data_IF_969578774385
#
_entry.id   IF_969578774385
#
_cell.length_a   1.000
_cell.length_b   1.000
_cell.length_c   1.000
_cell.angle_alpha   90.00
_cell.angle_beta   90.00
_cell.angle_gamma   90.00
#
_symmetry.space_group_name_H-M   'P 1'
#
loop_
_entity.id
_entity.type
_entity.pdbx_description
1 polymer ?
#
# COMPACT_ATOMS: atom_id res chain seq x y z
N UNK A 1 19.56 1.66 7.88
CA UNK A 1 17.87 1.80 7.53
C UNK A 1 17.76 0.50 7.45
N UNK A 2 16.58 -0.40 8.21
CA UNK A 2 16.53 -1.34 8.32
C UNK A 2 15.18 -1.96 6.55
N UNK A 3 15.75 -2.55 5.71
CA UNK A 3 14.78 -3.07 5.03
C UNK A 3 13.65 -4.36 5.73
N UNK A 4 12.55 -3.91 5.50
CA UNK A 4 11.29 -4.57 5.46
C UNK A 4 10.34 -4.98 4.15
N UNK A 5 10.49 -6.44 4.27
CA UNK A 5 9.42 -6.97 3.30
C UNK A 5 7.97 -6.89 3.84
N UNK A 6 7.52 -6.39 2.94
CA UNK A 6 5.66 -6.72 3.20
C UNK A 6 5.41 -7.74 2.36
N UNK A 7 4.52 -8.87 3.58
CA UNK A 7 4.33 -9.87 2.71
C UNK A 7 3.28 -10.23 2.66
N UNK A 8 2.04 -9.86 3.12
CA UNK A 8 0.64 -9.13 3.28
C UNK A 8 -0.28 -8.06 2.86
N UNK A 9 -1.53 -8.07 2.51
CA UNK A 9 -2.03 -7.02 2.29
C UNK A 9 -2.40 -6.06 3.35
N UNK A 10 -2.87 -6.74 4.88
CA UNK A 10 -3.20 -6.48 6.40
C UNK A 10 -1.97 -5.04 6.67
N UNK A 11 -0.85 -5.97 6.11
CA UNK A 11 0.78 -5.57 6.14
C UNK A 11 0.75 -4.45 5.59
N UNK A 12 0.66 -4.19 4.36
CA UNK A 12 0.64 -3.10 3.33
C UNK A 12 -0.14 -2.08 3.98
N UNK A 13 -1.79 -2.40 4.63
CA UNK A 13 -2.98 -1.56 4.53
C UNK A 13 -2.09 -0.74 5.61
N UNK A 14 -1.45 -1.61 7.05
CA UNK A 14 -1.03 -0.71 7.81
C UNK A 14 -0.16 -0.04 7.69
N UNK A 15 0.70 0.02 6.77
CA UNK A 15 2.30 0.65 6.57
C UNK A 15 1.37 2.02 5.81
N UNK A 16 0.26 2.19 4.75
CA UNK A 16 -0.43 2.81 4.38
C UNK A 16 -0.65 3.89 5.71
N UNK A 17 -1.12 3.34 6.38
CA UNK A 17 -1.99 4.31 7.24
C UNK A 17 -1.36 4.97 8.24
N UNK A 18 -0.73 3.93 9.17
CA UNK A 18 0.32 4.32 10.42
C UNK A 18 1.41 4.99 9.89
N UNK A 19 2.63 4.22 9.03
CA UNK A 19 3.88 4.40 9.18
C UNK A 19 4.29 4.97 7.60
N UNK A 20 3.47 5.73 7.00
CA UNK A 20 3.20 6.33 5.84
C UNK A 20 4.49 7.69 5.91
N UNK A 21 5.42 7.83 5.34
CA UNK A 21 5.69 9.09 5.17
C UNK A 21 5.33 10.41 5.05
N UNK A 22 5.00 11.23 5.98
CA UNK A 22 4.15 12.45 5.77
C UNK A 22 4.10 13.18 4.64
N UNK A 23 5.68 13.24 4.36
CA UNK A 23 5.72 13.95 2.89
C UNK A 23 5.03 13.40 1.94
N UNK A 24 4.94 12.32 1.86
CA UNK A 24 4.02 11.22 0.97
C UNK A 24 2.25 10.96 1.00
N UNK A 25 2.17 11.50 2.69
CA UNK A 25 1.21 10.94 2.99
C UNK A 25 0.06 11.86 1.95
N UNK A 26 -1.65 11.79 1.96
CA UNK A 26 -2.01 12.19 1.43
C UNK A 26 -2.12 12.35 -0.18
N UNK A 27 -1.18 12.12 -1.09
CA UNK A 27 -0.95 11.46 -2.47
C UNK A 27 -1.72 11.16 -3.19
N UNK A 28 -2.30 11.35 -4.56
CA UNK A 28 -3.31 10.36 -5.61
C UNK A 28 -2.67 8.98 -5.22
N UNK A 29 -1.62 8.43 -5.33
CA UNK A 29 -1.28 7.45 -4.86
C UNK A 29 -0.97 6.77 -3.32
N UNK A 30 -0.91 7.55 -3.00
CA UNK A 30 -0.83 6.84 -0.98
C UNK A 30 -2.69 6.51 -1.11
N UNK A 31 -3.63 7.53 -1.41
CA UNK A 31 -4.76 7.52 -0.95
C UNK A 31 -5.18 6.34 -2.23
N UNK A 32 -4.85 5.95 -3.18
CA UNK A 32 -5.26 4.70 -4.31
C UNK A 32 -5.25 3.98 -3.89
N UNK A 33 -3.65 3.57 -2.88
CA UNK A 33 -3.05 2.15 -2.43
C UNK A 33 -3.91 1.82 -1.30
N UNK A 34 -4.38 2.89 -0.27
CA UNK A 34 -5.02 2.62 1.16
C UNK A 34 -6.32 2.00 0.53
N UNK A 35 -7.35 2.88 -0.43
CA UNK A 35 -8.56 1.99 -1.13
C UNK A 35 -8.57 0.53 -1.53
N UNK A 36 -7.22 1.04 -2.76
CA UNK A 36 -7.27 -0.51 -3.06
C UNK A 36 -6.86 -1.85 -1.99
N UNK A 37 -5.94 -1.39 -0.92
CA UNK A 37 -5.45 -2.68 0.01
C UNK A 37 -6.79 -2.62 0.98
N UNK A 38 -8.05 -1.68 1.30
CA UNK A 38 -9.48 -2.26 2.06
C UNK A 38 -9.71 -2.24 1.23
N UNK A 39 -10.39 -2.49 0.03
CA UNK A 39 -11.07 -3.42 -0.39
C UNK A 39 -10.72 -4.90 -1.21
N UNK A 40 -9.31 -5.01 -0.84
CA UNK A 40 -8.73 -6.67 -1.28
C UNK A 40 -8.99 -7.45 0.29
N UNK A 41 -8.87 -6.46 1.29
CA UNK A 41 -8.96 -6.87 2.86
C UNK A 41 -10.31 -7.62 2.74
N UNK A 42 -11.41 -7.05 1.88
CA UNK A 42 -13.12 -7.44 2.42
C UNK A 42 -13.89 -7.93 1.12
N UNK A 43 -12.42 -8.42 0.14
CA UNK A 43 -13.33 -9.26 -1.12
C UNK A 43 -12.27 -10.45 -1.28
N UNK A 44 -11.16 -10.83 -0.41
CA UNK A 44 -10.38 -11.81 -0.55
C UNK A 44 -10.11 -12.70 -2.07
N UNK A 45 -10.57 -11.78 -3.27
CA UNK A 45 -10.31 -12.19 -4.28
C UNK A 45 -8.37 -11.96 -5.01
N UNK A 46 -8.45 -13.27 -5.58
CA UNK A 46 -6.92 -13.31 -6.17
C UNK A 46 -6.72 -11.86 -7.05
N UNK A 47 -7.85 -11.39 -7.65
CA UNK A 47 -7.64 -10.41 -8.65
C UNK A 47 -7.44 -9.00 -7.87
N UNK A 48 -8.26 -8.71 -6.56
CA UNK A 48 -7.86 -7.32 -5.53
C UNK A 48 -6.58 -7.29 -5.00
N UNK A 49 -6.16 -8.37 -4.59
CA UNK A 49 -4.79 -8.81 -4.08
C UNK A 49 -4.02 -8.43 -4.93
N UNK A 50 -3.52 -8.63 -6.90
CA UNK A 50 -2.93 -8.32 -7.07
C UNK A 50 -3.12 -6.60 -7.32
N UNK A 51 -3.82 -6.03 -7.25
CA UNK A 51 -4.34 -4.64 -7.75
C UNK A 51 -3.98 -3.80 -6.89
N UNK A 52 -4.13 -4.40 -5.21
CA UNK A 52 -3.36 -3.76 -4.06
C UNK A 52 -2.33 -3.82 -4.05
N UNK A 53 -1.26 -4.74 -4.58
CA UNK A 53 0.31 -5.13 -4.49
C UNK A 53 0.32 -4.22 -5.45
N UNK A 54 -0.11 -3.95 -6.58
CA UNK A 54 0.32 -2.82 -7.86
C UNK A 54 -0.07 -1.55 -7.12
N UNK A 55 -1.32 -0.91 -6.79
CA UNK A 55 -0.84 0.17 -5.94
C UNK A 55 -0.30 0.36 -5.00
N UNK A 56 -0.19 -0.65 -3.86
CA UNK A 56 1.26 -0.31 -3.05
C UNK A 56 2.66 0.28 -3.41
N UNK A 57 2.98 -0.78 -4.68
CA UNK A 57 3.89 -0.67 -5.09
C UNK A 57 4.62 0.96 -5.77
N UNK A 58 3.25 1.40 -6.44
CA UNK A 58 3.49 2.86 -7.23
C UNK A 58 3.57 3.32 -6.44
N UNK A 59 2.84 3.42 -4.96
CA UNK A 59 2.74 4.29 -4.20
C UNK A 59 4.04 4.58 -3.40
N UNK A 60 4.73 3.25 -3.20
CA UNK A 60 6.34 2.92 -2.35
C UNK A 60 6.94 3.89 -3.44
N UNK A 61 7.30 3.71 -4.68
CA UNK A 61 7.86 4.46 -5.85
C UNK A 61 7.85 5.81 -5.61
N UNK A 62 6.83 6.57 -6.08
CA UNK A 62 6.03 7.50 -5.97
C UNK A 62 6.84 8.42 -4.54
N UNK A 63 6.80 7.30 -3.52
CA UNK A 63 7.16 8.28 -2.38
C UNK A 63 8.87 7.88 -2.33
N UNK A 64 9.90 7.18 -3.40
CA UNK A 64 10.80 7.14 -2.40
C UNK A 64 11.26 5.86 -2.06
N UNK A 65 10.40 5.04 -1.94
CA UNK A 65 10.46 3.88 -0.89
C UNK A 65 10.80 2.46 -1.73
N UNK A 66 11.21 2.66 -2.76
CA UNK A 66 11.59 1.55 -3.72
C UNK A 66 12.85 1.25 -3.77
#
# INVERSE_FOLDING_TARGET
STRRTVTSVEEAARVLMEEWPGTAAGTPSHMTAQRTCLAALQSERPKAILAARAAFLKAAEEAGMG
#
